data_IF_008112655181
#
_entry.id   IF_008112655181
#
_cell.length_a   1.000
_cell.length_b   1.000
_cell.length_c   1.000
_cell.angle_alpha   90.00
_cell.angle_beta   90.00
_cell.angle_gamma   90.00
#
_symmetry.space_group_name_H-M   'P 1'
#
loop_
_entity.id
_entity.type
_entity.pdbx_description
1 polymer ?
#
# COMPACT_ATOMS: atom_id res chain seq x y z
N UNK A 1 -7.02 -8.62 -1.39
CA UNK A 1 -5.23 -9.39 -1.64
C UNK A 1 -4.40 -7.71 -1.62
N UNK A 2 -3.85 -8.07 -1.11
CA UNK A 2 -2.81 -6.53 -0.76
C UNK A 2 -1.31 -6.87 -1.08
N UNK A 3 -0.66 -6.00 -1.28
CA UNK A 3 1.02 -5.92 -1.66
C UNK A 3 1.79 -5.12 -0.68
N UNK A 4 2.93 -5.49 -0.57
CA UNK A 4 4.01 -4.37 0.07
C UNK A 4 4.41 -3.93 -0.93
N UNK A 5 4.92 -2.71 -1.45
CA UNK A 5 5.46 -1.87 -2.04
C UNK A 5 6.73 -1.09 -1.57
N UNK A 6 7.57 -1.31 -1.91
CA UNK A 6 8.79 -0.81 -1.37
C UNK A 6 9.64 0.30 -2.37
N UNK A 7 9.96 1.49 -2.18
CA UNK A 7 9.72 2.83 -2.94
C UNK A 7 11.03 2.80 -3.04
N UNK A 8 11.70 3.33 -4.11
CA UNK A 8 12.62 2.45 -4.95
C UNK A 8 13.11 1.05 -5.49
N UNK A 9 12.73 0.16 -4.49
CA UNK A 9 12.41 -1.66 -5.75
C UNK A 9 11.69 -1.71 -6.78
N UNK A 10 12.86 -2.21 -8.07
CA UNK A 10 11.89 -2.03 -9.44
C UNK A 10 10.58 -2.87 -9.35
N UNK A 11 9.58 -2.36 -10.19
CA UNK A 11 8.60 -3.68 -10.11
C UNK A 11 8.11 -4.42 -10.10
N UNK A 12 9.68 -5.49 -10.80
CA UNK A 12 9.56 -6.79 -11.00
C UNK A 12 10.19 -7.25 -9.61
N UNK A 13 11.10 -6.82 -9.03
CA UNK A 13 11.56 -7.10 -7.95
C UNK A 13 10.84 -7.10 -6.66
N UNK A 14 9.46 -6.42 -6.70
CA UNK A 14 8.78 -6.31 -5.70
C UNK A 14 7.77 -7.62 -4.79
N UNK A 15 7.51 -8.02 -3.83
CA UNK A 15 6.99 -8.80 -3.15
C UNK A 15 5.41 -9.35 -4.08
N UNK A 16 5.15 -10.21 -4.07
CA UNK A 16 4.27 -11.12 -4.45
C UNK A 16 2.86 -10.58 -4.14
N UNK A 17 1.54 -10.02 -4.58
CA UNK A 17 0.54 -9.71 -3.61
C UNK A 17 0.08 -11.56 -2.55
N UNK A 18 -0.11 -11.08 -1.52
CA UNK A 18 -0.74 -11.71 -0.12
C UNK A 18 -1.86 -11.01 0.24
N UNK A 19 -2.37 -12.36 1.30
CA UNK A 19 -3.16 -11.91 2.07
C UNK A 19 -3.15 -10.41 2.87
N UNK A 20 -4.01 -9.87 2.98
CA UNK A 20 -4.27 -8.77 3.69
C UNK A 20 -3.83 -8.41 5.12
N UNK A 21 -4.50 -9.61 5.69
CA UNK A 21 -4.55 -9.96 7.05
C UNK A 21 -2.96 -10.08 7.55
N UNK A 22 -2.90 -8.93 8.61
CA UNK A 22 -1.78 -9.01 9.51
C UNK A 22 -0.45 -8.46 8.66
N UNK A 23 -1.26 -7.84 7.30
CA UNK A 23 0.40 -7.16 6.45
C UNK A 23 1.25 -6.63 6.86
N UNK A 24 0.62 -5.76 8.31
CA UNK A 24 1.29 -4.13 8.58
C UNK A 24 2.58 -4.96 9.22
N UNK A 25 2.10 -6.09 9.66
CA UNK A 25 3.38 -6.65 11.17
C UNK A 25 4.49 -6.86 10.05
N UNK A 26 5.03 -6.95 8.84
CA UNK A 26 5.48 -7.43 8.33
C UNK A 26 6.21 -6.32 7.74
N UNK A 27 5.69 -5.28 7.26
CA UNK A 27 5.93 -4.10 6.38
C UNK A 27 7.30 -3.44 6.69
N UNK A 28 8.08 -3.35 5.77
CA UNK A 28 9.14 -2.52 5.94
C UNK A 28 8.83 -1.40 6.44
N UNK A 29 9.83 -0.77 7.25
CA UNK A 29 9.89 1.19 7.33
C UNK A 29 9.64 1.86 6.18
N UNK A 30 9.33 2.94 5.46
CA UNK A 30 8.85 3.88 4.38
C UNK A 30 8.47 2.70 3.39
N UNK A 31 7.91 1.20 3.70
CA UNK A 31 6.91 0.50 2.64
C UNK A 31 5.63 1.45 2.43
N UNK A 32 4.98 0.90 1.44
CA UNK A 32 3.44 0.87 1.70
C UNK A 32 2.67 0.03 1.05
N UNK A 33 1.35 -0.26 1.89
CA UNK A 33 0.22 -1.34 1.79
C UNK A 33 -0.04 -0.90 0.51
N UNK A 34 -0.50 -1.63 -0.45
CA UNK A 34 -1.32 -1.62 -1.59
C UNK A 34 -2.41 -2.39 -1.48
N UNK A 35 -3.11 -1.82 -1.65
CA UNK A 35 -4.89 -2.50 -1.34
C UNK A 35 -5.89 -2.28 -2.48
N UNK A 36 -6.33 -2.79 -3.56
CA UNK A 36 -7.52 -2.69 -3.95
C UNK A 36 -9.09 -3.40 -3.63
N UNK A 37 -9.82 -2.49 -3.02
CA UNK A 37 -11.22 -3.19 -2.38
C UNK A 37 -11.39 -3.49 -3.23
N UNK A 38 -12.28 -5.10 -2.66
CA UNK A 38 -13.46 -5.91 -3.41
C UNK A 38 -14.44 -5.48 -4.12
N UNK A 39 -14.70 -4.37 -3.36
CA UNK A 39 -16.09 -3.46 -3.95
C UNK A 39 -16.13 -2.34 -4.77
N UNK A 40 -15.36 -1.50 -4.52
CA UNK A 40 -14.47 -0.21 -5.86
C UNK A 40 -13.40 -0.72 -6.28
N UNK A 41 -13.51 -1.93 -7.54
CA UNK A 41 -12.30 -1.77 -8.61
C UNK A 41 -11.70 -0.77 -9.06
N UNK A 42 -12.00 0.32 -9.17
CA UNK A 42 -11.64 1.95 -9.62
C UNK A 42 -10.94 2.66 -8.37
N UNK A 43 -10.67 1.97 -7.39
CA UNK A 43 -9.75 2.83 -6.82
C UNK A 43 -8.50 1.78 -5.97
N UNK A 44 -7.57 2.55 -5.58
CA UNK A 44 -6.61 1.35 -4.84
C UNK A 44 -6.40 2.55 -3.30
N UNK A 45 -6.53 1.80 -2.45
CA UNK A 45 -6.17 2.30 -1.04
C UNK A 45 -4.60 2.14 -0.73
N UNK A 46 -3.84 3.14 -0.15
CA UNK A 46 -2.28 2.89 -0.11
C UNK A 46 -1.86 3.67 1.39
N UNK A 47 -2.45 2.33 1.90
CA UNK A 47 -1.21 3.01 3.65
C UNK A 47 0.34 3.23 3.49
N UNK A 48 0.39 4.29 4.07
CA UNK A 48 2.04 4.46 4.11
C UNK A 48 3.02 4.11 5.37
N UNK A 49 3.46 3.13 5.43
CA UNK A 49 4.65 2.91 6.90
C UNK A 49 5.24 4.13 6.93
N UNK A 50 5.31 4.09 8.26
CA UNK A 50 6.49 5.07 9.37
C UNK A 50 7.92 4.68 8.67
N UNK A 51 8.68 5.63 8.08
CA UNK A 51 9.89 5.59 7.56
C UNK A 51 10.96 4.80 8.66
N UNK A 52 10.83 5.03 9.95
CA UNK A 52 11.26 4.82 10.43
C UNK A 52 10.81 3.22 11.55
N UNK A 53 9.57 2.86 11.25
CA UNK A 53 8.72 2.33 12.72
C UNK A 53 8.45 1.37 11.70
N UNK A 54 8.65 -0.12 11.15
CA UNK A 54 8.13 -1.27 10.81
C UNK A 54 6.88 -1.38 11.37
N UNK A 55 5.90 -1.89 10.12
CA UNK A 55 4.53 -1.76 10.37
C UNK A 55 4.01 -0.70 11.43
N UNK A 56 3.84 0.36 11.64
CA UNK A 56 3.09 1.84 11.82
C UNK A 56 2.94 2.17 10.87
N UNK A 57 1.64 2.02 10.53
CA UNK A 57 0.95 3.33 9.24
C UNK A 57 0.79 4.80 10.08
N UNK A 58 1.17 5.22 9.23
CA UNK A 58 0.97 6.98 9.48
C UNK A 58 0.05 7.74 8.97
N UNK A 59 -0.04 7.44 7.71
CA UNK A 59 -0.88 7.78 6.76
C UNK A 59 -2.27 6.64 5.78
N UNK A 60 -3.13 7.34 5.15
CA UNK A 60 -3.76 6.19 4.57
C UNK A 60 -4.43 7.42 2.93
N UNK A 61 -4.18 6.47 2.11
CA UNK A 61 -4.16 7.60 0.44
C UNK A 61 -4.77 6.61 0.21
N UNK A 62 -6.06 7.44 -0.92
CA UNK A 62 -7.27 6.69 -1.99
C UNK A 62 -6.66 7.09 -3.31
N UNK A 63 -6.41 6.54 -4.38
CA UNK A 63 -6.21 6.70 -5.50
C UNK A 63 -7.16 6.39 -6.44
N UNK A 64 -7.56 6.71 -7.49
CA UNK A 64 -8.08 6.56 -8.75
C UNK A 64 -7.28 5.87 -9.78
N UNK A 65 -7.92 4.71 -10.12
CA UNK A 65 -6.61 3.68 -10.18
C UNK A 65 -6.12 3.88 -11.99
N UNK A 66 -7.36 4.86 -12.69
CA UNK A 66 -7.13 5.06 -13.92
C UNK A 66 -5.83 6.00 -14.45
N UNK A 67 -6.06 6.83 -13.45
CA UNK A 67 -4.96 7.89 -13.57
C UNK A 67 -3.23 8.70 -12.54
N UNK A 68 -3.95 7.60 -11.66
CA UNK A 68 -3.56 7.62 -10.21
C UNK A 68 -3.82 8.90 -9.51
N UNK A 69 -4.48 9.87 -9.91
CA UNK A 69 -5.48 10.86 -8.97
C UNK A 69 -5.66 10.57 -7.55
N UNK A 70 -4.83 11.72 -6.81
CA UNK A 70 -5.49 11.34 -5.24
C UNK A 70 -6.74 11.95 -4.79
N UNK A 71 -7.58 10.50 -4.31
CA UNK A 71 -9.43 11.05 -4.26
C UNK A 71 -9.42 11.62 -2.64
N UNK A 72 -8.60 10.98 -1.56
CA UNK A 72 -9.01 10.89 -0.14
C UNK A 72 -7.65 10.84 0.12
N UNK A 73 -7.51 11.62 1.74
CA UNK A 73 -6.23 11.11 2.56
C UNK A 73 -6.69 11.84 3.46
N UNK A 74 -5.87 10.71 4.61
CA UNK A 74 -6.42 11.10 6.26
C UNK A 74 -5.04 10.65 7.06
#
# INVERSE_FOLDING_TARGET
MCRVWVPGKPPGHQAKARSCSNIERSAPAGSWIVERPGRDRRVVHVRVVDERRPGVVVRMRVYELRDGKLIREG
#
